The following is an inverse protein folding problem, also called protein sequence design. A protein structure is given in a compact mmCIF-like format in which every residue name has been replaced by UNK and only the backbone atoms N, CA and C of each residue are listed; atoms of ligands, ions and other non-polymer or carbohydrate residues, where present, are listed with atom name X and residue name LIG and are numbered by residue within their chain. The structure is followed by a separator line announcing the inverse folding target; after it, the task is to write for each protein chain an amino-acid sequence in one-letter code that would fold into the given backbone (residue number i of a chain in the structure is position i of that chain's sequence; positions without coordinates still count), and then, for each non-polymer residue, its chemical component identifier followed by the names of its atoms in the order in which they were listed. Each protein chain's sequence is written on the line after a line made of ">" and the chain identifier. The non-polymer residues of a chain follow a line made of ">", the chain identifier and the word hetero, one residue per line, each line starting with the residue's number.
data_IF_142875827702
#
_entry.id   IF_142875827702
#
_cell.length_a   1.000
_cell.length_b   1.000
_cell.length_c   1.000
_cell.angle_alpha   90.00
_cell.angle_beta   90.00
_cell.angle_gamma   90.00
#
_symmetry.space_group_name_H-M   'P 1'
#
loop_
_entity.id
_entity.type
_entity.pdbx_description
1 polymer ?
#
# COMPACT_ATOMS: atom_id res chain seq x y z
N UNK A 1 0.54 6.50 50.80
CA UNK A 1 1.91 6.75 50.95
C UNK A 1 2.71 7.19 50.17
N UNK A 2 3.05 8.92 50.26
CA UNK A 2 3.67 9.60 48.79
C UNK A 2 4.78 8.97 48.14
N UNK A 3 5.08 8.99 47.09
CA UNK A 3 6.86 8.43 47.26
C UNK A 3 6.40 8.16 45.25
N UNK A 4 7.59 7.95 44.78
CA UNK A 4 7.98 8.16 43.58
C UNK A 4 8.02 6.27 42.75
N UNK A 5 7.42 5.93 42.17
CA UNK A 5 6.61 5.10 41.36
C UNK A 5 7.46 4.54 39.95
N UNK A 6 8.15 3.79 39.54
CA UNK A 6 9.19 3.67 38.58
C UNK A 6 8.67 2.36 38.01
N UNK A 7 7.96 2.84 36.62
CA UNK A 7 7.30 1.31 35.79
C UNK A 7 8.36 1.18 34.52
N UNK A 8 8.53 -0.45 34.22
CA UNK A 8 9.24 -0.63 33.53
C UNK A 8 8.27 -0.81 32.10
N UNK A 9 8.11 -0.27 31.21
CA UNK A 9 7.68 -0.38 29.95
C UNK A 9 8.66 -1.46 29.00
N UNK A 10 7.47 -2.27 28.06
CA UNK A 10 8.70 -2.84 27.29
C UNK A 10 7.58 -2.01 25.90
N UNK A 11 8.68 -2.39 25.25
CA UNK A 11 8.92 -2.03 24.08
C UNK A 11 9.13 -0.69 23.23
N UNK A 12 9.21 0.42 24.46
CA UNK A 12 10.27 1.24 23.94
C UNK A 12 11.66 1.46 22.78
N UNK A 13 12.54 -0.18 22.74
CA UNK A 13 13.16 -0.13 21.82
C UNK A 13 13.26 -0.83 20.80
N UNK A 14 11.80 -1.16 20.45
CA UNK A 14 11.17 -1.32 18.97
C UNK A 14 12.14 -0.05 18.04
N UNK A 15 12.17 -0.59 16.62
CA UNK A 15 12.79 0.41 15.69
C UNK A 15 11.78 1.69 15.53
N UNK A 16 11.93 2.61 15.57
CA UNK A 16 11.35 3.84 15.10
C UNK A 16 11.24 4.31 13.99
N UNK A 17 10.35 4.37 12.92
CA UNK A 17 10.44 4.76 11.59
C UNK A 17 10.47 6.19 11.32
N UNK A 18 11.60 6.11 10.67
CA UNK A 18 11.58 8.06 10.07
C UNK A 18 10.67 8.22 8.54
N UNK A 19 10.28 9.32 8.89
CA UNK A 19 9.39 9.60 8.19
C UNK A 19 8.13 9.21 8.33
N UNK A 20 6.98 9.60 7.27
CA UNK A 20 5.57 9.07 7.45
C UNK A 20 5.04 8.07 6.42
N UNK A 21 5.87 7.65 5.82
CA UNK A 21 4.98 6.69 4.39
C UNK A 21 4.77 5.43 4.59
N UNK A 22 4.91 4.82 5.98
CA UNK A 22 4.69 3.66 6.60
C UNK A 22 3.46 3.53 7.04
N UNK A 23 2.91 4.57 7.14
CA UNK A 23 1.82 5.06 8.10
C UNK A 23 0.55 4.56 7.37
N UNK A 24 -0.54 3.73 7.99
CA UNK A 24 -1.27 2.51 7.56
C UNK A 24 -2.99 2.60 7.46
N UNK A 25 -3.66 2.43 7.02
CA UNK A 25 -4.85 2.28 7.77
C UNK A 25 -5.67 0.59 7.41
N UNK A 26 -6.36 -0.12 8.15
CA UNK A 26 -6.94 -0.76 7.37
C UNK A 26 -8.28 -0.87 7.90
N UNK A 27 -9.29 -1.41 7.41
CA UNK A 27 -10.46 -1.74 8.19
C UNK A 27 -11.11 -2.66 7.29
N UNK A 28 -12.03 -3.45 8.41
CA UNK A 28 -12.31 -4.86 7.73
C UNK A 28 -14.17 -4.82 8.30
N UNK A 29 -14.84 -5.17 7.01
CA UNK A 29 -16.10 -5.41 6.94
C UNK A 29 -16.74 -6.65 7.14
N UNK A 30 -17.03 -6.86 8.08
CA UNK A 30 -18.60 -7.73 8.53
C UNK A 30 -18.18 -8.84 9.80
N UNK A 31 -17.46 -8.06 10.43
CA UNK A 31 -17.39 -8.12 12.23
C UNK A 31 -17.70 -7.62 12.94
N UNK A 32 -17.55 -7.81 14.88
CA UNK A 32 -17.78 -6.49 15.23
C UNK A 32 -17.14 -5.31 15.22
N UNK A 33 -18.44 -3.95 15.59
CA UNK A 33 -17.89 -3.34 15.13
C UNK A 33 -16.72 -2.87 16.25
N UNK A 34 -15.51 -2.29 15.33
CA UNK A 34 -14.35 -1.39 16.09
C UNK A 34 -14.35 -0.24 16.04
N UNK A 35 -14.66 1.03 16.55
CA UNK A 35 -14.17 2.68 16.24
C UNK A 35 -12.71 2.73 15.82
N UNK A 36 -12.81 3.62 15.06
CA UNK A 36 -11.18 4.27 14.75
C UNK A 36 -10.25 4.14 15.70
N UNK A 37 -8.97 3.49 15.43
CA UNK A 37 -8.05 3.24 16.70
C UNK A 37 -6.75 3.31 16.37
N UNK A 38 -6.13 4.31 16.40
CA UNK A 38 -4.24 4.03 16.34
C UNK A 38 -3.68 3.12 17.12
N UNK A 39 -2.70 1.98 16.47
CA UNK A 39 -2.19 0.87 17.52
C UNK A 39 -0.49 1.11 16.99
N UNK A 40 0.54 1.22 17.91
CA UNK A 40 2.09 1.20 17.81
C UNK A 40 2.47 -0.30 17.95
N UNK A 41 1.47 -1.34 18.64
CA UNK A 41 2.10 -2.49 18.21
C UNK A 41 1.24 -3.56 18.85
N UNK A 42 1.11 -4.76 18.62
CA UNK A 42 0.18 -6.05 19.04
C UNK A 42 -0.03 -5.74 20.52
N UNK A 43 1.11 -5.52 21.50
CA UNK A 43 0.45 -5.25 22.64
C UNK A 43 -0.23 -4.28 23.33
N UNK A 44 -0.93 -3.54 22.36
CA UNK A 44 -2.02 -2.45 22.74
C UNK A 44 -3.18 -2.98 22.29
N UNK A 45 -3.56 -4.63 21.63
CA UNK A 45 -4.81 -4.77 21.46
C UNK A 45 -5.72 -5.26 22.38
N UNK A 46 -5.20 -5.79 23.59
CA UNK A 46 -6.15 -6.32 24.74
C UNK A 46 -6.57 -4.66 25.02
N UNK A 47 -5.46 -3.72 25.46
CA UNK A 47 -5.94 -2.42 25.66
C UNK A 47 -7.43 -2.06 25.38
N UNK A 48 -7.10 -2.13 23.63
CA UNK A 48 -7.97 -1.61 22.95
C UNK A 48 -9.20 -2.33 22.57
N UNK A 49 -9.66 -3.48 23.62
CA UNK A 49 -10.67 -4.30 22.97
C UNK A 49 -10.92 -5.12 21.76
N UNK A 50 -9.74 -5.14 21.15
CA UNK A 50 -9.20 -6.09 20.23
C UNK A 50 -8.76 -7.69 20.36
N UNK A 51 -9.83 -8.55 19.93
CA UNK A 51 -9.76 -9.69 20.90
C UNK A 51 -9.70 -11.15 19.62
N UNK A 52 -8.79 -11.82 19.30
CA UNK A 52 -9.37 -13.15 18.70
C UNK A 52 -10.38 -13.87 18.25
N UNK A 53 -11.10 -13.70 19.40
CA UNK A 53 -12.61 -14.27 19.45
C UNK A 53 -13.85 -13.66 19.15
N UNK A 54 -13.45 -12.18 18.88
CA UNK A 54 -14.31 -11.09 18.70
C UNK A 54 -14.31 -10.42 17.40
N UNK A 55 -13.12 -10.47 17.27
CA UNK A 55 -12.59 -9.52 15.86
C UNK A 55 -11.75 -10.22 15.31
N UNK A 56 -12.12 -11.77 15.07
CA UNK A 56 -10.82 -12.65 14.43
C UNK A 56 -9.83 -12.39 13.10
N UNK A 57 -10.35 -11.73 12.16
CA UNK A 57 -10.18 -11.05 10.85
C UNK A 57 -9.23 -10.12 11.16
N UNK A 58 -10.03 -9.19 12.23
CA UNK A 58 -9.44 -7.60 12.08
C UNK A 58 -7.40 -7.93 12.97
N UNK A 59 -7.94 -8.45 14.07
CA UNK A 59 -7.04 -9.74 14.63
C UNK A 59 -5.97 -10.05 14.15
N UNK A 60 -6.16 -10.95 13.21
CA UNK A 60 -5.35 -11.66 12.27
C UNK A 60 -4.18 -10.45 11.53
N UNK A 61 -5.19 -9.96 10.31
CA UNK A 61 -4.38 -8.96 9.40
C UNK A 61 -3.60 -8.08 10.56
N UNK A 62 -3.95 -6.92 11.86
CA UNK A 62 -3.40 -6.68 12.68
C UNK A 62 -1.86 -7.04 12.93
N UNK A 63 -2.06 -8.30 13.25
CA UNK A 63 -0.67 -9.15 13.78
C UNK A 63 0.01 -9.58 12.57
N UNK A 64 -0.47 -9.81 11.51
CA UNK A 64 0.48 -9.83 10.39
C UNK A 64 0.92 -8.65 9.66
N UNK A 65 0.08 -7.55 10.01
CA UNK A 65 1.01 -6.03 9.66
C UNK A 65 2.33 -5.93 10.46
N UNK A 66 2.10 -6.05 11.98
CA UNK A 66 3.26 -6.04 12.78
C UNK A 66 4.43 -7.10 12.79
N UNK A 67 4.24 -7.99 11.78
CA UNK A 67 4.85 -9.24 12.08
C UNK A 67 5.71 -9.16 10.81
N UNK A 68 4.97 -8.31 10.01
CA UNK A 68 6.17 -7.95 8.83
C UNK A 68 7.29 -6.26 8.88
N UNK A 69 6.36 -5.51 9.78
CA UNK A 69 6.77 -4.37 9.53
C UNK A 69 6.72 -3.74 11.48
N UNK A 70 7.39 -4.13 12.17
CA UNK A 70 7.27 -3.81 13.49
C UNK A 70 7.82 -2.13 13.39
N UNK A 71 6.98 -1.84 14.40
CA UNK A 71 7.58 -0.14 14.72
C UNK A 71 6.72 0.97 13.74
N UNK A 72 5.67 0.31 13.08
CA UNK A 72 5.14 1.42 11.93
C UNK A 72 3.77 1.63 12.59
N UNK A 73 3.08 2.54 12.26
CA UNK A 73 1.98 3.09 13.03
C UNK A 73 0.21 2.49 11.82
N UNK A 74 -0.45 2.00 12.63
CA UNK A 74 -1.51 1.36 11.75
C UNK A 74 -2.99 1.68 12.70
N UNK A 75 -3.56 2.50 11.72
CA UNK A 75 -4.92 2.68 11.89
C UNK A 75 -6.10 1.81 11.26
N UNK A 76 -6.84 1.61 12.24
CA UNK A 76 -7.70 -0.03 12.61
C UNK A 76 -9.05 0.46 12.67
N UNK A 77 -9.76 0.05 11.92
CA UNK A 77 -11.51 0.32 11.89
C UNK A 77 -12.02 -1.39 11.50
N UNK A 78 -13.03 -1.75 12.45
CA UNK A 78 -14.06 -2.79 12.07
C UNK A 78 -15.59 -2.37 12.04
N UNK A 79 -16.27 -3.00 10.87
CA UNK A 79 -17.65 -2.23 10.17
C UNK A 79 -18.38 -3.60 10.50
N UNK A 80 -19.60 -3.48 10.90
CA UNK A 80 -20.09 -4.54 11.46
C UNK A 80 -20.36 -5.35 9.86
N UNK A 81 -21.29 -4.51 8.38
CA UNK A 81 -21.50 -4.78 7.30
C UNK A 81 -20.66 -3.67 7.07
N UNK A 82 -20.88 -4.14 5.48
CA UNK A 82 -20.73 -3.52 4.02
C UNK A 82 -21.73 -2.99 4.10
N UNK A 83 -21.98 -1.66 2.84
CA UNK A 83 -23.15 -1.42 2.59
C UNK A 83 -22.78 -0.51 1.10
N UNK A 84 -21.54 -1.37 1.07
CA UNK A 84 -21.15 -1.33 -0.61
C UNK A 84 -20.44 0.33 -0.71
N UNK A 85 -20.61 0.93 -0.10
CA UNK A 85 -20.06 3.14 -0.22
C UNK A 85 -18.71 2.90 0.46
N UNK A 86 -18.46 2.11 1.19
CA UNK A 86 -17.16 1.96 1.80
C UNK A 86 -16.31 3.72 2.29
N UNK A 87 -17.41 4.16 2.68
CA UNK A 87 -17.29 5.55 3.24
C UNK A 87 -16.52 5.87 4.58
N UNK A 88 -16.20 4.45 4.93
CA UNK A 88 -14.92 4.88 6.12
C UNK A 88 -13.93 5.15 5.81
N UNK A 89 -13.38 4.62 4.71
CA UNK A 89 -11.99 5.03 4.32
C UNK A 89 -11.93 6.52 4.17
N UNK A 90 -12.74 7.08 4.08
CA UNK A 90 -12.69 8.47 3.95
C UNK A 90 -12.67 9.00 5.42
N UNK A 91 -13.58 8.69 6.35
CA UNK A 91 -13.49 9.13 7.65
C UNK A 91 -12.48 8.53 8.56
N UNK A 92 -11.51 7.44 8.25
CA UNK A 92 -10.36 6.91 8.78
C UNK A 92 -9.58 7.77 8.60
N UNK A 93 -8.97 7.82 6.93
CA UNK A 93 -8.01 9.24 6.74
C UNK A 93 -8.78 10.13 7.64
N UNK A 94 -9.75 10.72 7.75
CA UNK A 94 -10.19 11.93 8.86
C UNK A 94 -9.62 12.18 9.97
N UNK A 95 -9.56 10.93 10.82
CA UNK A 95 -9.34 10.35 12.02
C UNK A 95 -8.06 10.31 12.29
N UNK A 96 -7.25 10.17 11.07
CA UNK A 96 -6.00 10.16 11.39
C UNK A 96 -5.14 11.49 10.46
N UNK A 97 -6.23 12.22 10.49
CA UNK A 97 -5.40 13.76 10.36
C UNK A 97 -5.04 13.66 8.86
N UNK A 98 -4.90 12.79 7.80
CA UNK A 98 -4.53 13.22 6.54
C UNK A 98 -3.23 12.34 6.54
N UNK A 99 -2.86 11.35 7.10
CA UNK A 99 -1.48 11.19 7.48
C UNK A 99 -1.39 9.53 7.15
N UNK A 100 -2.56 9.46 6.73
CA UNK A 100 -2.42 7.60 6.19
C UNK A 100 -2.34 7.57 4.50
N UNK A 101 -1.24 6.54 3.83
CA UNK A 101 -0.50 6.41 3.10
C UNK A 101 -1.47 5.18 1.88
N UNK A 102 -1.24 4.43 2.75
CA UNK A 102 -1.89 3.09 2.30
C UNK A 102 -3.26 3.00 3.64
N UNK A 103 -4.30 1.72 2.50
CA UNK A 103 -5.28 1.34 3.27
C UNK A 103 -5.75 0.46 3.09
N UNK A 104 -6.13 -0.80 3.46
CA UNK A 104 -6.28 -1.85 2.97
C UNK A 104 -7.77 -1.85 3.71
N UNK A 105 -8.45 -2.60 2.67
CA UNK A 105 -10.11 -2.91 3.22
C UNK A 105 -10.50 -4.71 2.28
N UNK A 106 -10.36 -5.26 3.80
CA UNK A 106 -10.98 -6.18 4.01
C UNK A 106 -12.87 -6.58 3.82
N UNK A 107 -12.83 -7.07 2.54
CA UNK A 107 -14.22 -7.17 2.81
C UNK A 107 -14.89 -8.48 2.69
N UNK A 108 -14.76 -9.36 3.74
CA UNK A 108 -14.78 -10.37 3.46
C UNK A 108 -15.91 -11.17 3.29
N UNK A 109 -17.06 -10.69 3.42
CA UNK A 109 -18.22 -11.09 3.38
C UNK A 109 -18.87 -11.03 1.70
N UNK A 110 -18.57 -9.83 1.17
CA UNK A 110 -18.62 -9.49 -0.19
C UNK A 110 -18.18 -10.15 -1.52
N UNK A 111 -19.18 -10.67 -2.10
CA UNK A 111 -18.64 -12.15 -3.01
C UNK A 111 -18.41 -11.17 -4.49
N UNK A 112 -18.05 -12.27 -5.82
CA UNK A 112 -17.55 -11.83 -6.67
C UNK A 112 -18.16 -10.90 -7.49
N UNK A 113 -19.32 -10.81 -7.20
CA UNK A 113 -20.55 -10.13 -8.00
C UNK A 113 -19.96 -8.62 -7.20
N UNK A 114 -19.44 -8.33 -6.33
CA UNK A 114 -19.76 -7.02 -6.04
C UNK A 114 -18.46 -6.82 -5.93
N UNK A 115 -17.01 -7.04 -6.72
CA UNK A 115 -15.96 -6.67 -7.24
C UNK A 115 -16.16 -5.41 -7.92
N UNK A 116 -17.00 -5.21 -8.90
CA UNK A 116 -16.90 -4.15 -9.89
C UNK A 116 -17.13 -2.46 -9.40
N UNK A 117 -18.33 -3.00 -8.19
CA UNK A 117 -18.79 -1.73 -7.19
C UNK A 117 -17.67 -1.39 -6.46
N UNK A 118 -16.83 -2.30 -6.03
CA UNK A 118 -15.97 -2.35 -5.01
C UNK A 118 -14.45 -1.03 -5.77
N UNK A 119 -14.50 -1.68 -6.83
CA UNK A 119 -13.33 -0.99 -7.60
C UNK A 119 -13.86 0.11 -7.51
N UNK A 120 -15.18 0.76 -8.16
CA UNK A 120 -15.49 2.32 -8.55
C UNK A 120 -15.33 2.91 -7.44
N UNK A 121 -15.95 2.37 -6.40
CA UNK A 121 -16.03 3.39 -4.93
C UNK A 121 -15.12 3.79 -4.56
N UNK A 122 -14.11 2.26 -4.24
CA UNK A 122 -13.03 2.75 -3.82
C UNK A 122 -11.85 3.40 -4.60
N UNK A 123 -12.05 3.71 -6.02
CA UNK A 123 -11.43 4.51 -7.08
C UNK A 123 -12.01 5.56 -6.56
N UNK A 124 -13.09 6.06 -6.98
CA UNK A 124 -13.83 7.34 -6.55
C UNK A 124 -13.08 7.94 -5.19
N UNK A 125 -13.31 7.67 -4.01
CA UNK A 125 -12.68 7.74 -2.62
C UNK A 125 -11.27 7.94 -3.04
N UNK A 126 -10.17 7.53 -3.57
CA UNK A 126 -8.99 7.71 -3.87
C UNK A 126 -8.76 9.08 -4.55
N UNK A 127 -9.40 9.06 -5.47
CA UNK A 127 -9.51 10.30 -6.12
C UNK A 127 -10.04 11.87 -5.32
N UNK A 128 -10.96 11.65 -4.69
CA UNK A 128 -11.21 12.66 -3.86
C UNK A 128 -10.12 12.64 -3.04
N UNK A 129 -9.72 11.94 -2.11
CA UNK A 129 -8.78 11.90 -0.92
C UNK A 129 -7.55 12.65 -1.82
N UNK A 130 -7.30 12.36 -3.42
CA UNK A 130 -5.66 12.95 -3.70
C UNK A 130 -6.06 14.29 -4.20
N UNK A 131 -7.66 14.73 -4.28
CA UNK A 131 -7.52 15.98 -4.59
C UNK A 131 -7.58 16.86 -3.30
N UNK A 132 -7.94 16.56 -2.05
CA UNK A 132 -7.78 17.03 -0.79
C UNK A 132 -6.06 17.19 -0.35
N UNK A 133 -5.26 16.53 -1.33
CA UNK A 133 -3.90 16.32 -1.18
C UNK A 133 -3.39 15.49 0.05
N UNK A 134 -4.47 14.60 0.29
CA UNK A 134 -4.14 13.38 1.22
C UNK A 134 -4.31 12.10 -0.02
N UNK A 135 -3.65 11.58 -0.43
CA UNK A 135 -3.30 10.72 -1.21
C UNK A 135 -2.90 9.32 -0.68
N UNK A 136 -3.89 7.82 -1.41
CA UNK A 136 -3.94 6.64 -0.64
C UNK A 136 -3.68 5.93 -1.73
N UNK A 137 -2.91 5.02 -1.30
CA UNK A 137 -3.01 3.56 -2.57
C UNK A 137 -4.16 2.89 -1.50
N UNK A 138 -4.81 1.88 -2.33
CA UNK A 138 -6.02 1.43 -1.51
C UNK A 138 -6.11 -0.08 -2.05
N UNK A 139 -5.64 -1.01 -0.89
CA UNK A 139 -6.11 -2.47 -0.83
C UNK A 139 -7.50 -3.09 -0.75
N UNK A 140 -7.66 -4.39 -1.56
CA UNK A 140 -9.23 -4.59 -1.53
C UNK A 140 -8.57 -6.07 -1.74
N UNK A 141 -9.82 -6.54 -1.22
CA UNK A 141 -9.77 -8.23 -0.92
C UNK A 141 -11.79 -8.63 -0.88
N UNK A 142 -11.74 -9.43 -1.10
CA UNK A 142 -13.43 -9.81 -1.43
C UNK A 142 -13.25 -11.26 -1.00
N UNK A 143 -14.37 -11.99 -0.72
CA UNK A 143 -14.59 -13.46 -0.26
C UNK A 143 -14.44 -14.24 -1.78
N UNK A 144 -13.43 -14.76 -1.88
CA UNK A 144 -12.98 -15.36 -3.32
C UNK A 144 -13.58 -16.87 -2.96
N UNK A 145 -14.40 -17.25 -3.88
CA UNK A 145 -14.47 -18.55 -3.54
C UNK A 145 -13.80 -19.69 -4.51
N UNK A 146 -14.06 -20.97 -4.38
CA UNK A 146 -13.34 -21.96 -5.60
C UNK A 146 -13.81 -21.52 -6.68
N UNK A 147 -15.39 -21.69 -6.88
CA UNK A 147 -15.75 -21.66 -8.48
C UNK A 147 -15.08 -20.26 -8.84
N UNK A 148 -14.85 -19.14 -8.52
CA UNK A 148 -14.43 -18.30 -8.90
C UNK A 148 -13.29 -17.67 -9.48
N UNK A 149 -12.25 -18.78 -9.40
CA UNK A 149 -11.03 -18.64 -9.71
C UNK A 149 -10.94 -18.79 -10.92
N UNK A 150 -12.03 -19.55 -11.88
CA UNK A 150 -11.98 -19.59 -13.32
C UNK A 150 -12.70 -18.27 -13.93
N UNK A 151 -12.90 -17.96 -13.47
CA UNK A 151 -14.07 -16.80 -13.64
C UNK A 151 -13.81 -15.29 -13.04
N UNK A 152 -12.65 -15.06 -12.80
CA UNK A 152 -12.31 -13.53 -12.20
C UNK A 152 -11.93 -13.14 -13.34
N UNK A 153 -12.51 -11.40 -13.86
CA UNK A 153 -12.11 -10.63 -14.48
C UNK A 153 -10.91 -10.25 -14.70
N UNK A 154 -10.58 -9.88 -16.04
CA UNK A 154 -9.54 -9.13 -15.89
C UNK A 154 -9.31 -7.72 -15.65
N UNK A 155 -8.34 -7.73 -14.76
CA UNK A 155 -8.11 -6.29 -13.66
C UNK A 155 -8.07 -5.29 -14.91
N UNK A 156 -6.79 -5.77 -15.82
CA UNK A 156 -6.73 -4.68 -16.89
C UNK A 156 -7.07 -3.84 -17.82
N UNK A 157 -8.73 -4.35 -17.73
CA UNK A 157 -9.79 -3.62 -17.95
C UNK A 157 -10.73 -2.82 -17.55
N UNK A 158 -10.14 -2.94 -16.36
CA UNK A 158 -10.52 -1.79 -15.37
C UNK A 158 -9.91 -0.46 -15.69
N UNK A 159 -10.57 0.43 -14.37
CA UNK A 159 -10.35 1.86 -14.54
C UNK A 159 -10.15 2.39 -13.13
N UNK A 160 -9.32 1.49 -12.66
CA UNK A 160 -9.32 1.88 -10.55
C UNK A 160 -7.75 1.91 -11.04
N UNK A 161 -7.50 2.74 -11.07
CA UNK A 161 -5.56 2.71 -11.02
C UNK A 161 -5.30 2.86 -9.50
N UNK A 162 -6.19 3.63 -8.93
CA UNK A 162 -5.50 3.64 -7.25
C UNK A 162 -6.28 2.25 -6.28
N UNK A 163 -6.96 0.78 -7.06
CA UNK A 163 -7.02 -0.18 -6.10
C UNK A 163 -6.04 -0.82 -6.43
N UNK A 164 -5.87 -2.17 -5.44
CA UNK A 164 -5.09 -3.54 -6.16
C UNK A 164 -5.69 -4.20 -5.17
N UNK A 165 -5.90 -5.51 -6.12
CA UNK A 165 -6.73 -6.75 -5.55
C UNK A 165 -5.86 -7.63 -5.23
N UNK A 166 -6.05 -8.12 -3.57
CA UNK A 166 -5.17 -9.06 -3.61
C UNK A 166 -6.04 -10.26 -2.92
N UNK A 167 -5.29 -11.35 -3.74
CA UNK A 167 -6.17 -12.77 -3.51
C UNK A 167 -5.23 -13.71 -3.05
N UNK A 168 -4.47 -13.12 -2.48
CA UNK A 168 -3.26 -14.87 -2.02
C UNK A 168 -3.15 -14.83 -0.64
N UNK A 169 -2.83 -15.46 -0.08
CA UNK A 169 -3.21 -16.19 1.70
C UNK A 169 -2.05 -17.20 1.94
N UNK A 170 -1.84 -17.28 2.56
CA UNK A 170 -1.37 -18.82 3.68
C UNK A 170 -1.96 -19.56 3.28
N UNK A 171 -1.21 -20.57 3.22
CA UNK A 171 -2.07 -22.15 2.87
C UNK A 171 -1.26 -22.95 4.02
N UNK A 172 -0.42 -22.72 4.88
CA UNK A 172 -0.08 -23.19 5.79
C UNK A 172 -0.18 -23.00 7.47
N UNK A 173 0.02 -21.22 7.51
CA UNK A 173 0.14 -21.03 8.87
C UNK A 173 -1.07 -20.40 9.36
N UNK A 174 -1.03 -19.25 9.77
CA UNK A 174 -2.54 -18.57 10.55
C UNK A 174 -3.40 -18.13 9.56
N UNK A 175 -3.24 -18.14 8.20
CA UNK A 175 -4.07 -17.91 7.43
C UNK A 175 -4.76 -19.08 6.88
N UNK A 176 -4.16 -20.02 6.80
CA UNK A 176 -4.64 -21.31 6.68
C UNK A 176 -5.68 -21.24 7.91
N UNK A 177 -5.42 -21.40 8.92
CA UNK A 177 -6.25 -21.88 10.27
C UNK A 177 -7.63 -20.83 10.19
N UNK A 178 -7.46 -19.16 10.01
CA UNK A 178 -8.49 -18.48 10.33
C UNK A 178 -9.46 -19.09 8.97
N UNK A 179 -9.06 -19.88 7.85
CA UNK A 179 -9.79 -20.22 7.14
C UNK A 179 -10.82 -21.15 7.11
N UNK A 180 -10.28 -21.75 8.38
CA UNK A 180 -11.41 -23.23 8.78
C UNK A 180 -12.67 -22.55 9.20
N UNK A 181 -12.55 -21.23 9.99
CA UNK A 181 -13.93 -20.21 10.38
C UNK A 181 -14.28 -18.85 10.13
N UNK A 182 -13.29 -18.35 9.26
CA UNK A 182 -13.73 -17.44 8.33
C UNK A 182 -13.54 -17.42 6.95
N UNK A 183 -13.41 -18.39 6.34
CA UNK A 183 -13.54 -19.23 4.71
C UNK A 183 -12.79 -17.52 3.87
N UNK A 184 -11.91 -17.44 2.88
CA UNK A 184 -11.90 -16.61 1.89
C UNK A 184 -11.69 -15.47 2.13
N UNK A 185 -10.44 -15.19 3.11
CA UNK A 185 -9.94 -14.27 3.94
C UNK A 185 -8.61 -13.72 2.69
N UNK A 186 -8.29 -12.87 2.02
CA UNK A 186 -6.63 -12.44 1.49
C UNK A 186 -5.86 -11.98 2.44
N UNK A 187 -4.41 -12.52 2.15
CA UNK A 187 -3.88 -11.88 3.17
C UNK A 187 -3.52 -10.34 2.88
N UNK A 188 -3.91 -9.60 3.08
CA UNK A 188 -4.47 -8.03 2.84
C UNK A 188 -3.32 -7.39 4.04
N UNK A 189 -3.76 -7.83 5.53
CA UNK A 189 -2.77 -7.30 6.47
C UNK A 189 -1.45 -7.88 5.77
N UNK A 190 -1.03 -8.78 5.73
CA UNK A 190 0.68 -9.19 5.08
C UNK A 190 0.60 -8.00 4.04
N UNK A 191 -0.16 -7.67 2.89
CA UNK A 191 0.25 -7.09 1.83
C UNK A 191 0.73 -5.54 2.60
N UNK A 192 -0.24 -4.69 3.65
CA UNK A 192 -0.50 -4.00 3.73
C UNK A 192 1.39 -3.37 4.43
N UNK A 193 1.54 -4.58 5.60
CA UNK A 193 2.52 -4.33 6.21
C UNK A 193 3.55 -4.14 5.16
N UNK A 194 4.19 -5.03 4.11
CA UNK A 194 5.00 -5.15 3.34
C UNK A 194 4.80 -3.73 2.75
N UNK A 195 3.53 -3.05 2.19
CA UNK A 195 4.10 -1.61 1.36
C UNK A 195 4.61 -0.73 2.46
N UNK A 196 4.09 -0.63 3.80
CA UNK A 196 4.26 -0.25 4.57
C UNK A 196 5.86 -0.23 5.39
N UNK A 197 6.11 -0.94 4.86
CA UNK A 197 8.03 -1.42 4.99
C UNK A 197 8.67 -0.75 3.91
N UNK A 198 8.14 -1.18 2.49
CA UNK A 198 8.82 -0.85 1.43
C UNK A 198 8.91 0.79 1.38
N UNK A 199 9.81 1.27 0.74
CA UNK A 199 9.88 2.53 -0.34
C UNK A 199 9.05 3.26 -0.93
N UNK A 200 8.63 4.10 -1.20
CA UNK A 200 7.64 4.28 -2.07
C UNK A 200 8.06 4.08 -2.90
N UNK A 201 9.57 3.73 -3.87
CA UNK A 201 9.19 3.44 -4.58
C UNK A 201 10.11 1.54 -4.95
N UNK A 202 9.51 1.04 -4.06
CA UNK A 202 9.92 -0.41 -3.94
C UNK A 202 9.14 -1.21 -3.93
N UNK A 203 9.11 -2.48 -4.66
CA UNK A 203 7.69 -3.66 -5.35
C UNK A 203 8.03 -4.30 -4.08
N UNK A 204 6.92 -4.61 -3.47
CA UNK A 204 6.65 -5.55 -2.79
C UNK A 204 7.04 -7.01 -3.22
N UNK A 205 7.56 -7.24 -4.31
CA UNK A 205 7.33 -8.57 -4.72
C UNK A 205 9.17 -8.53 -4.22
N UNK A 206 10.39 -7.43 -3.97
CA UNK A 206 11.50 -6.75 -4.14
C UNK A 206 12.02 -8.42 -3.45
N UNK A 207 12.50 -9.41 -3.96
CA UNK A 207 13.07 -10.66 -3.19
C UNK A 207 14.44 -10.38 -1.77
N UNK A 208 15.20 -9.32 -2.26
CA UNK A 208 15.77 -9.21 -1.29
C UNK A 208 15.24 -8.38 0.17
N UNK A 209 14.30 -8.18 -0.14
CA UNK A 209 13.66 -7.10 1.40
C UNK A 209 12.21 -7.98 1.67
N UNK A 210 11.42 -8.49 0.85
CA UNK A 210 10.07 -8.66 1.13
C UNK A 210 9.68 -10.04 1.19
N UNK A 211 11.07 -10.98 1.77
CA UNK A 211 10.25 -12.26 2.44
C UNK A 211 9.51 -13.28 3.29
N UNK A 212 8.41 -12.93 2.87
CA UNK A 212 7.55 -13.19 4.04
C UNK A 212 7.39 -14.67 4.87
N UNK A 213 8.43 -15.17 4.75
CA UNK A 213 9.09 -16.49 6.14
C UNK A 213 9.39 -15.55 6.89
N UNK A 214 10.90 -15.23 6.13
CA UNK A 214 11.30 -15.14 6.91
C UNK A 214 11.38 -14.02 7.81
N UNK A 215 9.94 -14.32 8.55
CA UNK A 215 10.16 -12.77 9.17
C UNK A 215 9.51 -14.05 10.41
N UNK A 216 10.14 -13.63 11.75
CA UNK A 216 9.43 -14.44 13.00
C UNK A 216 7.95 -14.70 13.37
N UNK A 217 7.61 -15.89 13.66
CA UNK A 217 6.78 -16.47 13.91
C UNK A 217 5.87 -15.42 15.18
N UNK A 218 4.91 -15.84 14.86
CA UNK A 218 3.98 -14.78 15.74
C UNK A 218 3.72 -15.54 17.40
N UNK A 219 4.55 -15.15 18.53
CA UNK A 219 4.26 -15.92 19.76
C UNK A 219 2.80 -15.70 20.02
N UNK A 220 2.39 -16.09 20.71
CA UNK A 220 0.99 -16.63 21.68
C UNK A 220 -0.44 -17.59 21.11
N UNK A 221 0.34 -18.26 19.72
CA UNK A 221 -0.62 -18.98 19.13
C UNK A 221 -0.26 -20.48 19.60
N UNK A 222 -1.57 -21.26 19.90
CA UNK A 222 -1.23 -22.20 20.63
C UNK A 222 -1.23 -23.36 19.04
N UNK A 223 -0.79 -25.02 19.94
CA UNK A 223 -1.34 -26.11 18.79
C UNK A 223 -0.42 -26.23 18.00
N UNK A 224 -0.90 -26.39 16.44
CA UNK A 224 -0.03 -26.90 15.41
C UNK A 224 -0.14 -25.32 14.80
N UNK A 225 -0.51 -24.64 14.93
CA UNK A 225 -0.47 -23.66 14.09
C UNK A 225 1.25 -22.88 14.66
N UNK A 226 1.69 -23.48 15.52
CA UNK A 226 2.86 -22.72 16.36
C UNK A 226 4.20 -23.61 15.78
N UNK A 227 3.54 -23.84 15.20
CA UNK A 227 4.65 -25.71 14.11
C UNK A 227 5.03 -25.11 12.70
N UNK A 228 3.61 -24.44 11.93
CA UNK A 228 3.70 -24.01 10.74
C UNK A 228 4.05 -22.52 10.58
N UNK A 229 5.26 -22.30 9.53
CA UNK A 229 5.78 -21.11 9.05
C UNK A 229 4.88 -20.23 8.45
N UNK A 230 4.74 -18.83 8.96
CA UNK A 230 3.77 -17.77 7.86
C UNK A 230 4.08 -18.12 6.55
N UNK A 231 3.37 -17.98 5.51
CA UNK A 231 3.61 -17.64 4.35
C UNK A 231 4.55 -18.74 3.74
N UNK A 232 4.52 -20.08 4.21
CA UNK A 232 5.54 -20.89 3.79
C UNK A 232 4.83 -21.54 2.55
N UNK A 233 3.36 -21.91 2.71
CA UNK A 233 3.19 -22.16 1.25
C UNK A 233 1.65 -21.27 0.90
N UNK A 234 2.13 -21.14 -0.70
CA UNK A 234 1.66 -20.01 -1.06
C UNK A 234 0.19 -20.80 -1.53
N UNK A 235 -0.72 -19.80 -1.76
CA UNK A 235 -2.52 -20.29 -1.68
C UNK A 235 -2.99 -19.14 -2.17
N UNK A 236 -4.42 -19.40 -2.21
CA UNK A 236 -5.09 -18.49 -3.20
C UNK A 236 -6.01 -18.18 -1.91
N UNK A 237 -7.11 -17.08 -1.53
CA UNK A 237 -8.00 -17.14 -0.61
C UNK A 237 -8.78 -18.26 -0.05
N UNK A 238 -9.46 -18.47 -1.23
CA UNK A 238 -10.00 -19.97 -1.26
C UNK A 238 -9.76 -20.93 -0.40
N UNK A 239 -8.28 -21.05 0.07
CA UNK A 239 -7.59 -22.28 0.16
C UNK A 239 -6.57 -22.82 -0.91
N UNK A 240 -7.36 -22.71 -2.27
CA UNK A 240 -6.56 -23.50 -3.27
C UNK A 240 -4.52 -22.96 -2.91
N UNK A 241 -4.32 -24.12 -3.42
CA UNK A 241 -2.53 -23.92 -3.17
C UNK A 241 -1.87 -23.89 -4.58
N UNK A 242 -0.97 -22.99 -4.75
CA UNK A 242 -0.48 -22.58 -6.01
C UNK A 242 0.30 -23.57 -6.42
N UNK A 243 0.84 -24.47 -5.66
CA UNK A 243 1.00 -25.91 -6.42
C UNK A 243 0.19 -26.89 -6.75
N UNK A 244 -1.18 -26.65 -6.37
CA UNK A 244 -1.95 -27.55 -7.38
C UNK A 244 -2.40 -27.15 -8.69
N UNK A 245 -2.25 -26.13 -9.22
CA UNK A 245 -2.78 -24.96 -10.09
C UNK A 245 -0.97 -24.99 -11.34
N UNK A 246 -2.08 -25.25 -12.48
CA UNK A 246 -0.71 -25.62 -14.01
C UNK A 246 -0.26 -24.03 -14.15
N UNK A 247 0.93 -24.25 -14.28
CA UNK A 247 1.28 -23.03 -14.50
C UNK A 247 0.85 -22.23 -15.97
N UNK A 248 -0.05 -22.81 -16.73
CA UNK A 248 -1.09 -21.65 -17.51
C UNK A 248 -2.01 -21.21 -16.19
N UNK A 249 -2.48 -21.36 -15.27
CA UNK A 249 -2.96 -20.95 -14.37
C UNK A 249 -2.98 -19.50 -13.73
N UNK A 250 -1.73 -20.46 -13.36
CA UNK A 250 -0.70 -19.27 -12.60
C UNK A 250 -0.82 -18.10 -13.70
N UNK A 251 -0.10 -18.05 -14.71
CA UNK A 251 0.07 -16.87 -15.26
C UNK A 251 -1.19 -16.54 -16.04
N UNK A 252 -1.82 -16.92 -15.89
CA UNK A 252 -3.65 -15.85 -16.13
C UNK A 252 -4.47 -15.35 -15.01
N UNK A 253 -3.44 -15.43 -13.97
CA UNK A 253 -3.92 -14.97 -13.12
C UNK A 253 -3.38 -13.50 -12.50
N UNK A 254 -1.50 -13.51 -13.15
CA UNK A 254 -0.62 -13.11 -13.04
C UNK A 254 -0.93 -11.98 -13.98
N UNK A 255 -1.73 -12.65 -15.37
CA UNK A 255 -1.86 -11.63 -16.44
C UNK A 255 -3.28 -11.02 -16.39
N UNK A 256 -4.12 -11.40 -15.25
CA UNK A 256 -5.16 -10.45 -14.82
C UNK A 256 -4.87 -8.92 -14.07
N UNK A 257 -3.87 -9.09 -13.54
CA UNK A 257 -3.48 -8.38 -12.07
C UNK A 257 -3.97 -8.09 -11.15
N UNK A 258 -4.14 -9.47 -10.35
CA UNK A 258 -3.95 -9.85 -9.18
C UNK A 258 -2.97 -10.02 -8.24
N UNK A 259 -3.11 -9.45 -7.01
CA UNK A 259 -1.84 -9.83 -6.34
C UNK A 259 -2.13 -11.12 -5.18
N UNK A 260 -1.39 -12.57 -5.66
CA UNK A 260 -1.15 -13.22 -5.22
C UNK A 260 0.64 -13.59 -4.66
N UNK A 261 0.74 -14.84 -4.46
CA UNK A 261 2.04 -14.91 -3.43
C UNK A 261 2.99 -15.82 -4.64
N UNK A 262 4.15 -16.04 -5.04
CA UNK A 262 5.26 -16.98 -5.68
C UNK A 262 6.60 -17.31 -4.65
N UNK A 263 6.93 -18.28 -5.46
CA UNK A 263 8.33 -18.88 -4.89
C UNK A 263 8.94 -18.79 -6.27
N UNK A 264 10.83 -19.20 -5.70
CA UNK A 264 11.22 -19.08 -6.98
C UNK A 264 12.55 -20.18 -6.49
N UNK A 265 12.40 -21.47 -7.30
CA UNK A 265 13.39 -22.32 -7.59
C UNK A 265 14.55 -21.80 -6.74
N UNK A 266 15.05 -22.72 -6.20
CA UNK A 266 16.57 -22.49 -5.46
C UNK A 266 16.82 -21.52 -4.70
N UNK A 267 15.65 -20.63 -4.22
CA UNK A 267 15.76 -19.67 -3.10
C UNK A 267 14.34 -19.67 -2.43
N UNK A 268 14.78 -19.75 -0.94
CA UNK A 268 13.78 -19.82 -0.13
C UNK A 268 13.09 -18.57 0.46
N UNK A 269 11.96 -19.07 0.57
CA UNK A 269 11.13 -17.88 0.79
C UNK A 269 9.51 -17.71 -0.24
N UNK A 270 8.95 -17.13 0.38
CA UNK A 270 7.56 -16.73 -0.52
C UNK A 270 7.34 -14.92 -0.35
N UNK A 271 7.06 -14.68 -1.51
CA UNK A 271 7.17 -13.28 -1.32
C UNK A 271 5.68 -12.82 -2.74
N UNK A 272 5.37 -11.63 -2.56
CA UNK A 272 4.14 -11.16 -3.51
C UNK A 272 4.79 -11.22 -5.15
N UNK A 273 3.76 -11.37 -5.55
CA UNK A 273 3.89 -11.36 -7.10
C UNK A 273 4.42 -9.88 -7.80
N UNK A 274 3.33 -9.24 -6.97
CA UNK A 274 3.89 -7.80 -7.52
C UNK A 274 2.89 -7.02 -6.98
N UNK A 275 2.65 -5.67 -7.59
CA UNK A 275 2.05 -4.59 -6.88
C UNK A 275 0.77 -3.90 -7.61
N UNK A 276 -0.05 -4.81 -8.73
CA UNK A 276 -0.71 -4.64 -9.58
C UNK A 276 -1.88 -3.47 -9.33
N UNK A 277 -2.38 -2.43 -10.15
CA UNK A 277 -3.06 -1.66 -9.53
C UNK A 277 -4.12 -2.11 -10.83
N UNK A 278 -5.62 -1.87 -10.61
CA UNK A 278 -6.80 -2.36 -11.75
C UNK A 278 -6.91 -1.54 -12.79
N UNK A 279 -6.35 -1.57 -13.66
CA UNK A 279 -5.95 -0.74 -14.71
C UNK A 279 -5.27 -1.42 -15.80
N UNK A 280 -5.25 -0.56 -17.62
CA UNK A 280 -4.47 -1.58 -17.96
C UNK A 280 -2.85 -1.16 -17.64
N UNK A 281 -2.00 -2.28 -18.37
CA UNK A 281 -0.88 -2.52 -18.01
C UNK A 281 0.11 -1.62 -18.61
N UNK A 282 -0.34 -0.72 -19.40
CA UNK A 282 0.39 0.10 -19.60
C UNK A 282 0.26 1.71 -19.43
N UNK A 283 -0.65 1.68 -18.48
CA UNK A 283 -0.71 2.47 -17.70
C UNK A 283 0.90 3.08 -17.16
N UNK A 284 0.52 4.25 -17.27
CA UNK A 284 1.59 5.06 -15.67
C UNK A 284 1.50 4.56 -14.43
N UNK A 285 0.42 4.38 -13.84
CA UNK A 285 -0.16 4.16 -12.78
C UNK A 285 -0.28 2.64 -12.55
N UNK A 286 -0.14 1.41 -13.08
CA UNK A 286 -0.15 0.19 -13.20
C UNK A 286 0.26 -0.24 -11.82
N UNK A 287 1.09 0.45 -11.56
CA UNK A 287 1.62 -0.36 -9.92
C UNK A 287 2.32 0.46 -8.88
N UNK A 288 1.85 0.14 -7.76
CA UNK A 288 1.83 0.62 -6.96
C UNK A 288 2.60 1.44 -6.44
N UNK A 289 4.33 0.55 -6.97
CA UNK A 289 5.00 1.47 -6.65
C UNK A 289 5.20 2.92 -7.39
N UNK A 290 4.54 2.84 -8.11
CA UNK A 290 4.80 4.14 -8.35
C UNK A 290 3.55 5.01 -8.41
N UNK A 291 2.88 4.91 -7.97
CA UNK A 291 1.55 6.07 -7.41
C UNK A 291 1.98 6.22 -6.23
N UNK A 292 2.71 5.50 -5.09
CA UNK A 292 3.26 5.87 -4.44
C UNK A 292 4.30 6.70 -4.28
N UNK A 293 5.27 6.78 -4.95
CA UNK A 293 6.38 7.90 -5.50
C UNK A 293 5.75 9.35 -6.52
N UNK A 294 4.99 9.08 -6.82
CA UNK A 294 3.67 10.49 -7.07
C UNK A 294 3.56 11.21 -5.99
N UNK A 295 2.77 10.20 -5.43
CA UNK A 295 2.36 10.68 -4.27
C UNK A 295 3.25 11.13 -3.53
N UNK A 296 4.12 11.15 -3.25
CA UNK A 296 5.36 11.64 -2.21
C UNK A 296 5.29 13.00 -2.82
N UNK A 297 5.62 12.88 -3.81
CA UNK A 297 6.19 14.00 -4.45
C UNK A 297 4.92 15.22 -4.21
N UNK A 298 3.86 14.65 -4.60
CA UNK A 298 2.50 15.72 -4.42
C UNK A 298 2.82 16.06 -2.85
N UNK A 299 3.14 15.49 -2.43
CA UNK A 299 2.55 15.52 -0.93
C UNK A 299 4.12 16.96 -0.09
N UNK A 300 5.47 15.99 -0.52
CA UNK A 300 6.13 17.54 -0.65
C UNK A 300 5.97 18.81 -1.26
N UNK A 301 5.32 18.70 -2.50
CA UNK A 301 5.08 20.07 -3.03
C UNK A 301 3.65 20.72 -2.63
N UNK A 302 3.24 20.41 -2.44
CA UNK A 302 2.19 20.61 -1.73
C UNK A 302 2.89 21.30 -0.45
N UNK A 303 3.60 20.85 0.72
CA UNK A 303 4.46 21.66 1.83
C UNK A 303 4.97 22.80 1.47
N UNK A 304 5.48 22.63 -0.01
CA UNK A 304 6.77 23.82 -0.08
C UNK A 304 5.91 25.32 -1.13
N UNK A 305 4.66 24.66 -1.16
CA UNK A 305 4.13 25.80 -2.19
C UNK A 305 2.92 26.46 -1.52
N UNK A 306 2.21 25.79 -0.35
CA UNK A 306 1.55 26.11 0.42
C UNK A 306 1.38 27.39 0.81
N UNK A 307 2.43 27.74 1.64
CA UNK A 307 3.31 28.73 2.38
C UNK A 307 3.46 29.77 1.35
N UNK A 308 3.24 29.50 -0.30
CA UNK A 308 3.18 30.76 -1.86
C UNK A 308 1.79 31.34 -1.86
N UNK A 309 0.65 31.00 -1.61
CA UNK A 309 -0.93 30.64 -1.43
C UNK A 309 -0.86 32.11 -1.56
N UNK A 310 -1.54 33.01 -2.22
CA UNK A 310 -1.59 34.68 -2.13
C UNK A 310 -0.74 35.50 -1.34
N UNK A 311 0.14 34.67 -1.94
CA UNK A 311 1.63 35.87 -2.04
C UNK A 311 2.00 36.54 -3.04
N UNK A 312 2.65 37.56 -3.16
CA UNK A 312 2.86 38.43 -4.22
C UNK A 312 3.92 37.77 -5.30
N UNK A 313 3.48 38.03 -6.51
CA UNK A 313 4.02 37.56 -7.46
C UNK A 313 4.33 39.10 -8.02
N UNK A 314 5.79 38.96 -8.41
CA UNK A 314 6.22 40.61 -9.27
C UNK A 314 6.35 40.17 -10.63
N UNK A 315 6.10 41.70 -11.13
CA UNK A 315 5.49 41.36 -12.27
C UNK A 315 6.73 42.28 -13.64
N UNK A 316 7.73 41.67 -14.38
CA UNK A 316 8.12 42.58 -15.32
C UNK A 316 7.03 43.61 -16.17
N UNK A 317 7.77 44.87 -16.23
CA UNK A 317 6.53 45.82 -16.38
C UNK A 317 6.53 46.16 -18.35
N UNK A 318 7.86 45.50 -18.19
CA UNK A 318 7.94 45.54 -19.71
C UNK A 318 7.25 44.68 -20.64
N UNK A 319 7.17 43.73 -20.43
CA UNK A 319 6.47 41.96 -21.03
C UNK A 319 5.20 41.82 -20.23
N UNK A 320 5.00 42.24 -18.98
CA UNK A 320 3.78 41.64 -18.04
C UNK A 320 3.88 40.34 -18.24
N UNK A 321 5.02 39.77 -17.87
CA UNK A 321 5.03 38.05 -17.28
C UNK A 321 6.19 38.33 -16.07
N UNK A 322 5.81 37.14 -15.29
CA UNK A 322 6.19 37.08 -14.15
C UNK A 322 7.55 37.35 -14.12
N UNK A 323 8.32 37.85 -12.90
CA UNK A 323 9.65 38.05 -13.32
C UNK A 323 10.58 37.10 -13.42
N UNK A 324 11.47 37.06 -13.82
CA UNK A 324 12.91 35.91 -13.92
C UNK A 324 12.82 35.60 -12.67
N UNK A 325 13.08 36.49 -11.37
CA UNK A 325 13.62 35.71 -10.46
C UNK A 325 12.44 34.86 -9.77
N UNK A 326 11.46 35.85 -9.83
CA UNK A 326 9.93 35.03 -9.24
C UNK A 326 10.07 34.02 -10.19
N UNK A 327 9.88 33.19 -11.03
CA UNK A 327 9.97 31.99 -10.92
C UNK A 327 10.80 31.34 -11.09
N UNK A 328 12.19 31.69 -11.16
CA UNK A 328 13.76 30.91 -10.31
C UNK A 328 12.84 30.28 -8.76
N UNK A 329 12.24 31.45 -8.11
CA UNK A 329 12.49 31.02 -6.63
C UNK A 329 11.45 30.15 -6.42
N UNK A 330 10.45 30.24 -6.89
CA UNK A 330 9.49 29.59 -6.81
C UNK A 330 9.70 28.09 -7.60
N UNK A 331 10.44 27.31 -9.15
CA UNK A 331 11.21 26.37 -9.31
C UNK A 331 12.14 25.76 -7.85
N UNK A 332 13.41 26.87 -7.00
CA UNK A 332 14.37 26.40 -6.24
C UNK A 332 13.14 25.41 -5.12
N UNK A 333 12.05 26.17 -5.06
CA UNK A 333 11.71 25.46 -3.64
C UNK A 333 10.42 24.19 -4.09
N UNK A 334 10.61 24.04 -5.60
CA UNK A 334 9.91 22.86 -5.90
C UNK A 334 11.06 21.79 -5.78
N UNK A 335 12.10 22.48 -6.41
CA UNK A 335 13.58 21.36 -6.83
C UNK A 335 13.97 20.68 -5.05
N UNK A 336 13.89 21.51 -4.48
CA UNK A 336 14.63 20.98 -3.33
C UNK A 336 14.19 19.97 -2.45
N UNK A 337 12.50 19.25 -2.49
CA UNK A 337 12.44 17.94 -1.97
C UNK A 337 12.23 16.96 -2.90
N UNK A 338 12.32 17.69 -4.07
CA UNK A 338 12.68 16.54 -5.19
C UNK A 338 14.45 16.28 -5.78
N UNK A 339 15.14 17.25 -5.10
CA UNK A 339 16.25 16.46 -4.89
C UNK A 339 16.34 15.28 -3.79
N UNK A 340 16.19 15.97 -2.52
CA UNK A 340 16.08 14.94 -1.68
C UNK A 340 15.70 13.29 -2.07
N UNK A 341 14.34 13.21 -2.50
CA UNK A 341 14.35 12.37 -3.20
C UNK A 341 15.08 11.31 -3.85
N UNK A 342 15.74 12.38 -4.73
CA UNK A 342 16.24 11.81 -5.74
C UNK A 342 17.60 11.23 -4.72
N UNK A 343 17.97 12.11 -4.29
CA UNK A 343 19.63 11.55 -3.26
C UNK A 343 18.90 10.12 -2.27
N UNK A 344 17.56 10.04 -1.85
CA UNK A 344 17.03 8.71 -0.92
C UNK A 344 17.09 7.42 -2.16
N UNK A 345 17.11 7.93 -3.81
CA UNK A 345 17.00 6.67 -4.61
C UNK A 345 15.31 6.56 -4.99
N UNK A 346 14.47 7.36 -4.29
CA UNK A 346 12.98 7.68 -4.51
C UNK A 346 12.93 7.66 -5.91
N UNK A 347 13.50 8.47 -7.05
CA UNK A 347 13.28 8.57 -7.96
C UNK A 347 14.71 8.69 -9.02
N UNK A 348 14.28 8.43 -9.89
CA UNK A 348 15.73 8.76 -10.80
C UNK A 348 16.32 10.21 -11.91
N UNK A 349 14.68 10.83 -11.66
CA UNK A 349 14.99 12.42 -12.27
C UNK A 349 13.77 12.86 -12.25
N UNK A 350 13.97 14.65 -12.75
CA UNK A 350 12.93 14.74 -12.37
C UNK A 350 12.80 16.22 -13.26
N UNK A 351 12.36 16.74 -13.68
CA UNK A 351 12.02 18.12 -14.47
C UNK A 351 10.69 19.08 -13.64
N UNK A 352 11.45 20.34 -13.33
CA UNK A 352 10.06 21.08 -13.01
C UNK A 352 10.58 22.64 -13.93
N UNK A 353 9.40 22.44 -14.68
CA UNK A 353 8.86 23.99 -15.90
C UNK A 353 7.86 24.60 -15.07
N UNK A 354 7.85 26.14 -15.13
CA UNK A 354 7.13 27.03 -14.91
C UNK A 354 6.80 27.99 -16.10
N UNK A 355 5.87 28.18 -16.70
CA UNK A 355 5.70 28.91 -18.14
C UNK A 355 5.97 30.16 -17.74
N UNK A 356 7.07 30.93 -18.40
CA UNK A 356 7.43 32.40 -18.06
C UNK A 356 6.11 33.63 -18.45
N UNK A 357 5.35 32.79 -19.22
CA UNK A 357 4.60 33.47 -19.60
C UNK A 357 3.19 33.65 -18.80
N UNK A 358 2.50 32.88 -17.92
CA UNK A 358 1.56 33.15 -17.36
C UNK A 358 1.08 34.78 -16.95
N UNK A 359 -0.28 34.72 -17.35
CA UNK A 359 -0.38 36.51 -17.26
C UNK A 359 -0.58 36.39 -16.10
N UNK A 360 -0.25 36.08 -14.74
CA UNK A 360 -1.02 36.75 -13.38
C UNK A 360 -1.73 37.16 -13.29
N UNK A 361 -1.17 38.61 -13.27
CA UNK A 361 -2.57 39.53 -13.25
C UNK A 361 -3.67 39.55 -13.89
N UNK A 362 -4.00 38.77 -15.26
CA UNK A 362 -5.33 38.32 -15.64
C UNK A 362 -5.89 36.42 -14.89
N UNK A 363 -5.18 36.34 -14.54
CA UNK A 363 -5.65 34.51 -14.17
C UNK A 363 -5.49 34.23 -13.15
N UNK A 364 -4.44 35.06 -12.05
CA UNK A 364 -4.04 34.68 -10.84
C UNK A 364 -3.61 33.27 -10.31
N UNK A 365 -2.84 33.13 -11.65
CA UNK A 365 -2.72 31.16 -11.33
C UNK A 365 -1.55 30.96 -12.31
N UNK A 366 -0.74 30.45 -11.12
CA UNK A 366 0.31 30.03 -11.98
C UNK A 366 0.43 28.10 -11.92
N UNK A 367 0.57 28.19 -12.79
CA UNK A 367 1.34 26.66 -13.46
C UNK A 367 2.49 26.30 -13.37
N UNK A 368 3.00 25.26 -12.15
CA UNK A 368 3.54 24.05 -12.11
C UNK A 368 3.81 23.04 -12.62
N UNK A 369 4.25 22.54 -13.83
CA UNK A 369 4.78 21.54 -14.63
C UNK A 369 6.02 20.78 -13.80
N UNK A 370 5.07 19.25 -13.27
CA UNK A 370 6.40 18.44 -12.61
C UNK A 370 6.40 17.22 -13.50
N UNK A 371 7.35 16.89 -14.07
CA UNK A 371 7.77 15.43 -14.82
C UNK A 371 8.82 14.42 -13.79
N UNK A 372 8.36 13.09 -13.59
CA UNK A 372 8.90 12.64 -13.21
C UNK A 372 9.53 11.13 -13.48
N UNK A 373 10.96 11.06 -13.56
CA UNK A 373 11.45 9.75 -13.95
C UNK A 373 11.56 8.76 -12.86
N UNK A 374 10.35 7.60 -12.99
CA UNK A 374 10.53 6.57 -11.33
C UNK A 374 12.00 5.93 -11.78
N UNK A 375 11.62 5.20 -10.27
CA UNK A 375 12.87 4.17 -10.35
C UNK A 375 12.46 2.42 -11.09
N UNK A 376 12.89 2.01 -12.04
CA UNK A 376 12.73 0.81 -12.77
C UNK A 376 12.55 -0.20 -11.70
N UNK A 377 11.85 -1.12 -12.06
CA UNK A 377 11.89 -2.61 -11.47
C UNK A 377 12.25 -3.34 -12.31
N UNK A 378 13.31 -4.58 -11.82
CA UNK A 378 13.98 -5.21 -12.88
C UNK A 378 13.07 -6.46 -12.26
N UNK A 379 11.87 -6.92 -13.29
CA UNK A 379 10.88 -8.03 -13.16
C UNK A 379 11.18 -9.39 -13.68
N UNK A 380 12.22 -9.22 -14.93
CA UNK A 380 12.74 -10.31 -15.18
C UNK A 380 14.45 -9.80 -15.70
N UNK A 381 15.06 -10.77 -15.62
CA UNK A 381 16.06 -10.74 -16.29
C UNK A 381 16.71 -12.00 -17.05
N UNK A 382 17.06 -11.84 -18.10
CA UNK A 382 17.55 -12.31 -19.14
C UNK A 382 19.12 -12.62 -18.90
N UNK A 383 19.42 -14.02 -18.66
CA UNK A 383 20.62 -14.57 -19.22
C UNK A 383 21.13 -15.45 -20.32
N UNK A 384 21.65 -15.31 -21.19
CA UNK A 384 22.44 -15.91 -22.57
C UNK A 384 23.71 -16.39 -21.67
N UNK A 385 23.29 -17.87 -21.98
CA UNK A 385 24.04 -18.62 -22.00
C UNK A 385 25.01 -19.30 -23.04
N UNK A 386 25.96 -19.57 -22.88
CA UNK A 386 26.47 -20.26 -24.33
C UNK A 386 27.94 -21.26 -23.55
N UNK A 387 28.35 -21.74 -24.68
CA UNK A 387 30.12 -22.30 -24.65
C UNK A 387 31.03 -21.67 -25.38
N UNK A 388 32.30 -21.68 -24.86
CA UNK A 388 33.31 -20.94 -26.10
C UNK A 388 34.37 -21.59 -25.72
N UNK A 389 35.17 -21.75 -26.80
CA UNK A 389 36.50 -21.98 -26.66
C UNK A 389 37.67 -21.20 -26.00
N UNK A 390 37.36 -20.44 -25.99
CA UNK A 390 38.18 -19.74 -25.44
C UNK A 390 36.97 -18.03 -24.85
N UNK A 391 38.18 -18.12 -23.87
CA UNK A 391 37.42 -16.74 -23.02
C UNK A 391 38.31 -15.44 -23.09
#
# INVERSE_FOLDING_TARGET
>A
MNGVKFIRKNGGLGRELAGEDHISGLIVYGETAVAPTLLLSVEELNGKNIFPDTTPVLHYHITEFFRINEGAKLYVQSVASADGNYTEVKTLQAFAQGKLRQIAVCDFKTELSGLDNALSKLNTIGKELAKRITPVSLLYSFKLKAEDIANLPDLRTKSAELVSVVIGQDGAGRGAYIAQTTPAVGCIGAALGAISKAXVHESIGWVXXQNLVXVAYNKGLTGDVLRSLEXDVPALADGTKLGSLTPAQVEALXGKGYIFLTQYAGNAGTYFXDXFTATAAXSDFAYXXNNRTIDXAIRELXRVLVPKISGPAYIDPDTGNXQTATXSAISALCEEPLDAMKRNGELSGYKVYINPRXRILQTSXLEVVLKIVPVGTMREIEVAXGFALXV
#
